data_IF_937560604006
#
_entry.id   IF_937560604006
#
_cell.length_a   1.000
_cell.length_b   1.000
_cell.length_c   1.000
_cell.angle_alpha   90.00
_cell.angle_beta   90.00
_cell.angle_gamma   90.00
#
_symmetry.space_group_name_H-M   'P 1'
#
loop_
_entity.id
_entity.type
_entity.pdbx_description
1 polymer ?
#
# COMPACT_ATOMS: atom_id res chain seq x y z
N UNK A 1 11.97 17.74 24.29
CA UNK A 1 10.58 17.13 24.56
C UNK A 1 10.40 16.14 23.06
N UNK A 2 10.67 14.90 23.12
CA UNK A 2 10.35 14.54 21.99
C UNK A 2 8.91 14.26 21.87
N UNK A 3 8.49 14.37 20.83
CA UNK A 3 7.56 13.84 20.11
C UNK A 3 7.50 12.32 19.63
N UNK A 4 6.92 11.06 20.31
CA UNK A 4 6.86 9.87 20.18
C UNK A 4 6.30 9.39 18.96
N UNK A 5 5.15 9.99 18.74
CA UNK A 5 4.48 9.48 16.98
C UNK A 5 2.91 10.42 17.18
N UNK A 6 2.59 10.03 16.25
CA UNK A 6 1.45 10.80 15.84
C UNK A 6 -0.06 10.17 16.29
N UNK A 7 0.10 8.81 17.10
CA UNK A 7 -0.88 8.65 17.80
C UNK A 7 -1.29 9.30 19.36
N UNK A 8 0.52 8.91 19.97
CA UNK A 8 0.75 9.58 21.43
C UNK A 8 0.69 11.34 20.86
N UNK A 9 1.02 11.52 20.04
CA UNK A 9 0.46 13.34 20.06
C UNK A 9 -1.51 13.37 20.24
N UNK A 10 -1.79 12.61 19.50
CA UNK A 10 -3.58 12.64 19.36
C UNK A 10 -3.93 12.33 20.61
N UNK A 11 -3.69 11.18 21.82
CA UNK A 11 -3.69 10.51 22.71
C UNK A 11 -3.66 12.07 23.89
N UNK A 12 -2.42 12.64 24.30
CA UNK A 12 -1.74 13.93 24.56
C UNK A 12 -2.73 14.87 24.82
N UNK A 13 -3.63 14.79 23.46
CA UNK A 13 -4.09 16.18 23.08
C UNK A 13 -5.74 16.51 24.00
N UNK A 14 -6.04 17.14 24.96
CA UNK A 14 -7.25 17.38 25.91
C UNK A 14 -8.37 18.40 24.35
N UNK A 15 -8.16 18.98 23.26
CA UNK A 15 -8.98 19.76 23.36
C UNK A 15 -9.18 18.87 21.76
N UNK A 16 -10.38 19.54 21.46
CA UNK A 16 -11.39 18.35 20.08
C UNK A 16 -10.54 18.81 18.79
N UNK A 17 -9.00 19.13 18.70
CA UNK A 17 -8.91 19.33 17.10
C UNK A 17 -7.65 18.28 17.48
N UNK A 18 -7.87 16.94 16.76
CA UNK A 18 -6.64 15.84 16.72
C UNK A 18 -6.81 15.85 15.45
N UNK A 19 -5.53 15.17 15.33
CA UNK A 19 -4.93 15.39 13.64
C UNK A 19 -5.57 14.46 13.11
N UNK A 20 -5.64 14.12 11.75
CA UNK A 20 -6.47 13.41 10.73
C UNK A 20 -5.58 12.72 10.22
N UNK A 21 -5.37 11.26 9.87
CA UNK A 21 -4.26 10.45 9.22
C UNK A 21 -4.59 11.00 7.47
N UNK A 22 -3.68 11.38 6.98
CA UNK A 22 -3.92 11.59 5.22
C UNK A 22 -3.14 10.61 4.81
N UNK A 23 -4.52 10.09 3.87
CA UNK A 23 -3.64 9.05 2.73
C UNK A 23 -3.85 9.58 1.51
N UNK A 24 -2.23 9.91 0.82
CA UNK A 24 -1.94 9.40 -0.46
C UNK A 24 -2.34 8.79 -1.38
N UNK A 25 -3.36 8.72 -2.10
CA UNK A 25 -3.01 7.49 -3.44
C UNK A 25 -2.48 8.09 -4.51
N UNK A 26 -1.41 7.37 -5.41
CA UNK A 26 -1.03 7.64 -6.25
C UNK A 26 -1.06 6.97 -7.77
N UNK A 27 -1.76 7.03 -8.45
CA UNK A 27 -2.24 5.70 -9.08
C UNK A 27 -1.09 6.10 -10.71
N UNK A 28 -0.74 5.07 -11.14
CA UNK A 28 0.57 5.52 -12.38
C UNK A 28 1.59 5.97 -12.33
N UNK A 29 2.50 5.96 -11.11
CA UNK A 29 3.36 7.08 -10.43
C UNK A 29 4.24 7.29 -11.93
N UNK A 30 4.67 6.35 -12.64
CA UNK A 30 5.87 6.44 -14.18
C UNK A 30 5.42 7.45 -14.86
N UNK A 31 3.74 7.45 -15.61
CA UNK A 31 3.01 8.54 -16.38
C UNK A 31 3.17 9.95 -15.88
N UNK A 32 3.26 10.25 -14.24
CA UNK A 32 3.57 11.36 -13.25
C UNK A 32 4.41 11.81 -13.22
N UNK A 33 5.97 11.07 -13.63
CA UNK A 33 7.57 11.31 -14.25
C UNK A 33 7.75 11.06 -15.68
N UNK A 34 6.87 10.89 -16.65
CA UNK A 34 6.96 10.40 -17.69
C UNK A 34 7.94 12.07 -18.62
N UNK A 35 9.30 11.74 -18.02
CA UNK A 35 10.13 12.55 -18.95
C UNK A 35 10.01 12.75 -20.30
N UNK A 36 9.44 11.91 -21.27
CA UNK A 36 9.96 11.78 -22.63
C UNK A 36 8.54 12.97 -23.11
N UNK A 37 9.87 13.63 -24.20
CA UNK A 37 8.51 14.74 -24.96
C UNK A 37 8.11 16.31 -23.94
N UNK A 38 8.43 16.21 -22.74
CA UNK A 38 8.10 17.40 -21.74
C UNK A 38 9.52 18.61 -22.17
N UNK A 39 9.23 20.04 -22.32
CA UNK A 39 10.00 20.87 -22.28
C UNK A 39 11.15 21.01 -20.75
N UNK A 40 12.35 21.46 -21.15
CA UNK A 40 13.40 21.65 -19.88
C UNK A 40 13.09 22.17 -18.61
N UNK A 41 11.83 23.10 -18.83
CA UNK A 41 11.38 23.58 -17.38
C UNK A 41 10.15 22.55 -16.80
N UNK A 42 9.38 22.09 -17.54
CA UNK A 42 8.21 20.71 -16.75
C UNK A 42 9.28 19.76 -16.86
N UNK A 43 10.65 19.53 -17.12
CA UNK A 43 11.60 18.23 -16.61
C UNK A 43 11.78 18.74 -15.20
N UNK A 44 12.44 19.92 -14.95
CA UNK A 44 12.89 20.31 -13.33
C UNK A 44 11.54 20.26 -12.48
N UNK A 45 10.53 20.54 -12.95
CA UNK A 45 9.19 20.23 -11.89
C UNK A 45 8.96 18.76 -11.73
N UNK A 46 9.27 18.14 -12.63
CA UNK A 46 8.89 16.53 -12.40
C UNK A 46 10.23 16.01 -11.74
N UNK A 47 11.22 16.61 -11.39
CA UNK A 47 12.61 16.59 -10.64
C UNK A 47 12.15 16.64 -9.34
N UNK A 48 11.83 17.75 -9.39
CA UNK A 48 11.60 18.49 -7.63
C UNK A 48 10.51 17.67 -7.07
N UNK A 49 8.74 17.25 -7.80
CA UNK A 49 8.55 16.33 -7.18
C UNK A 49 8.95 15.08 -6.84
N UNK A 50 9.71 14.27 -7.38
CA UNK A 50 10.52 12.95 -7.79
C UNK A 50 11.46 13.37 -6.25
N UNK A 51 12.08 14.21 -6.01
CA UNK A 51 12.98 14.62 -4.84
C UNK A 51 11.89 14.74 -3.75
N UNK A 52 10.46 15.47 -3.91
CA UNK A 52 10.01 15.75 -2.49
C UNK A 52 9.89 14.67 -2.24
N UNK A 53 9.12 13.39 -3.04
CA UNK A 53 8.13 12.39 -2.56
C UNK A 53 9.58 11.41 -2.25
N UNK A 54 10.43 11.77 -2.51
CA UNK A 54 11.74 10.52 -1.79
C UNK A 54 11.58 11.17 -0.19
N UNK A 55 11.93 12.50 -0.28
CA UNK A 55 12.20 12.78 1.20
C UNK A 55 10.70 12.62 1.95
N UNK A 56 9.57 12.93 1.54
CA UNK A 56 8.47 12.74 2.02
C UNK A 56 8.10 11.04 2.76
N UNK A 57 8.20 10.33 1.81
CA UNK A 57 8.56 8.35 2.24
C UNK A 57 9.60 8.60 3.26
N UNK A 58 10.94 9.49 3.74
CA UNK A 58 11.61 9.01 4.50
C UNK A 58 11.10 9.83 5.87
N UNK A 59 10.40 11.01 5.77
CA UNK A 59 10.06 11.40 6.93
C UNK A 59 8.68 11.19 7.48
N UNK A 60 8.23 10.41 7.02
CA UNK A 60 6.68 10.13 7.43
C UNK A 60 6.30 8.75 8.28
N UNK A 61 6.97 8.67 8.90
CA UNK A 61 6.98 6.89 9.70
C UNK A 61 6.28 7.38 11.04
N UNK A 62 5.82 8.61 11.78
CA UNK A 62 5.44 9.13 12.89
C UNK A 62 4.60 10.36 12.62
N UNK A 63 4.27 10.72 11.40
CA UNK A 63 3.43 11.83 11.03
C UNK A 63 1.82 11.25 10.92
N UNK A 64 1.50 10.44 10.70
CA UNK A 64 0.58 9.82 10.10
C UNK A 64 -0.31 10.23 9.04
N UNK A 65 0.73 10.66 7.71
CA UNK A 65 0.76 10.44 6.60
C UNK A 65 1.29 9.13 6.01
N UNK A 66 -0.05 8.55 5.10
CA UNK A 66 0.63 7.75 3.97
C UNK A 66 0.57 7.51 2.90
N UNK A 67 1.36 6.76 1.99
CA UNK A 67 1.55 6.90 0.78
C UNK A 67 1.60 5.62 0.11
N UNK A 68 0.63 5.05 -0.96
CA UNK A 68 0.40 4.62 -1.83
C UNK A 68 0.36 4.51 -2.99
N UNK A 69 1.32 3.78 -3.55
CA UNK A 69 2.20 4.19 -4.80
C UNK A 69 1.32 2.58 -5.95
N UNK A 70 0.91 3.08 -7.20
CA UNK A 70 0.78 2.54 -7.81
C UNK A 70 1.38 2.24 -9.41
N UNK A 71 1.77 1.09 -9.45
CA UNK A 71 2.96 1.15 -11.11
C UNK A 71 3.23 -0.17 -11.81
N UNK A 72 2.75 -0.50 -13.30
CA UNK A 72 3.35 -1.46 -13.44
C UNK A 72 4.37 -1.08 -14.33
N UNK A 73 5.28 -0.03 -14.45
CA UNK A 73 6.42 0.39 -15.35
C UNK A 73 7.51 0.40 -14.18
N UNK A 74 7.46 -0.54 -13.47
CA UNK A 74 8.70 -0.51 -12.34
C UNK A 74 10.09 -0.60 -12.72
N UNK A 75 10.37 -0.89 -13.73
CA UNK A 75 11.92 -0.66 -14.28
C UNK A 75 12.47 0.61 -14.87
N UNK A 76 10.99 1.46 -14.80
CA UNK A 76 11.58 3.15 -15.71
C UNK A 76 12.00 3.89 -13.90
N UNK A 77 11.00 2.93 -12.67
CA UNK A 77 11.35 4.07 -11.54
C UNK A 77 12.05 3.97 -11.30
N UNK A 78 13.03 5.03 -10.12
CA UNK A 78 13.44 5.62 -9.15
C UNK A 78 14.18 4.70 -8.52
N UNK A 79 15.34 3.59 -8.63
CA UNK A 79 15.83 2.76 -7.42
C UNK A 79 15.56 3.15 -6.22
N UNK A 80 15.94 4.77 -6.00
CA UNK A 80 15.98 5.09 -4.66
C UNK A 80 14.42 4.75 -3.96
N UNK A 81 13.90 5.73 -4.78
CA UNK A 81 12.03 5.61 -4.75
C UNK A 81 12.13 4.20 -4.13
N UNK A 82 11.78 3.28 -4.52
CA UNK A 82 11.87 1.53 -4.58
C UNK A 82 12.62 1.91 -3.60
N UNK A 83 13.63 1.72 -3.11
CA UNK A 83 13.85 1.15 -2.15
C UNK A 83 13.59 1.84 -0.69
N UNK A 84 13.05 3.20 0.02
CA UNK A 84 12.95 4.13 0.52
C UNK A 84 11.21 3.36 1.09
N UNK A 85 10.67 2.37 0.16
CA UNK A 85 9.48 1.90 0.52
C UNK A 85 9.68 0.71 1.35
N UNK A 86 9.29 0.62 2.55
CA UNK A 86 9.10 -0.54 3.18
C UNK A 86 8.49 -2.02 3.09
N UNK A 87 7.07 -1.46 2.88
CA UNK A 87 5.79 -2.77 2.04
C UNK A 87 6.07 -2.38 0.93
N UNK A 88 6.21 -3.51 0.06
CA UNK A 88 6.05 -3.90 -1.33
C UNK A 88 4.86 -4.89 -1.52
N UNK A 89 3.65 -4.63 -2.17
CA UNK A 89 2.89 -5.56 -2.76
C UNK A 89 2.86 -5.74 -4.15
N UNK A 90 3.78 -7.20 -4.65
CA UNK A 90 4.20 -7.26 -6.20
C UNK A 90 2.62 -8.49 -6.73
N UNK A 91 1.93 -8.15 -7.67
CA UNK A 91 1.43 -9.21 -8.73
C UNK A 91 2.76 -9.81 -9.41
N UNK A 92 1.74 -10.82 -10.38
CA UNK A 92 2.72 -11.41 -11.35
C UNK A 92 3.81 -10.91 -12.51
N UNK A 93 4.61 -10.22 -12.17
CA UNK A 93 5.84 -9.63 -13.20
C UNK A 93 6.92 -10.19 -13.95
N UNK A 94 7.54 -9.83 -15.22
CA UNK A 94 8.82 -10.51 -15.15
C UNK A 94 10.28 -10.50 -14.30
N UNK A 95 11.23 -11.13 -14.06
CA UNK A 95 12.66 -11.49 -13.98
C UNK A 95 12.84 -9.99 -13.12
N UNK A 96 12.81 -9.09 -14.02
CA UNK A 96 13.30 -7.78 -13.86
C UNK A 96 12.70 -7.35 -12.58
N UNK A 97 11.29 -6.86 -12.92
CA UNK A 97 10.73 -6.00 -12.23
C UNK A 97 10.38 -6.79 -10.97
N UNK A 98 10.15 -8.01 -10.36
CA UNK A 98 10.09 -9.06 -9.57
C UNK A 98 11.34 -8.48 -8.25
N UNK A 99 12.86 -8.98 -8.80
CA UNK A 99 13.85 -8.52 -8.37
C UNK A 99 13.71 -7.36 -8.07
N UNK A 100 13.50 -6.06 -8.62
CA UNK A 100 13.52 -4.79 -8.09
C UNK A 100 12.55 -4.33 -6.89
N UNK A 101 11.02 -5.40 -7.12
CA UNK A 101 10.04 -4.97 -6.19
C UNK A 101 10.64 -5.91 -4.87
N UNK A 102 11.04 -7.21 -4.83
CA UNK A 102 11.62 -7.80 -3.81
C UNK A 102 12.80 -8.60 -3.46
N UNK A 103 13.79 -8.44 -4.87
CA UNK A 103 14.95 -8.58 -4.32
C UNK A 103 14.92 -9.92 -4.73
N UNK A 104 14.19 -10.77 -5.61
CA UNK A 104 13.74 -11.88 -5.70
C UNK A 104 12.77 -11.99 -7.00
N UNK A 105 12.84 -13.04 -7.89
CA UNK A 105 12.09 -13.37 -8.98
C UNK A 105 10.85 -14.35 -9.51
N UNK A 106 10.32 -15.02 -8.00
CA UNK A 106 9.15 -15.54 -7.51
C UNK A 106 7.98 -14.79 -7.98
N UNK A 107 7.91 -13.83 -8.08
CA UNK A 107 6.50 -13.20 -8.73
C UNK A 107 6.16 -13.46 -9.82
N UNK A 108 7.37 -14.01 -10.94
CA UNK A 108 7.29 -14.17 -12.19
C UNK A 108 6.42 -15.46 -12.48
N UNK A 109 6.70 -16.68 -11.27
CA UNK A 109 5.54 -17.65 -10.97
C UNK A 109 4.18 -17.68 -10.52
N UNK A 110 3.68 -16.39 -10.08
CA UNK A 110 2.45 -16.39 -9.85
C UNK A 110 1.62 -16.54 -11.11
N UNK A 111 0.46 -17.49 -10.57
CA UNK A 111 -0.33 -17.66 -11.62
C UNK A 111 -2.08 -17.58 -11.61
N UNK A 112 -2.13 -17.34 -10.32
CA UNK A 112 -3.52 -16.96 -10.29
C UNK A 112 -3.93 -15.16 -10.45
N UNK A 113 -4.94 -15.62 -10.44
CA UNK A 113 -5.65 -13.15 -10.80
C UNK A 113 -5.59 -12.46 -9.66
N UNK A 114 -5.78 -13.15 -7.93
CA UNK A 114 -5.61 -12.10 -6.68
C UNK A 114 -4.32 -12.43 -6.29
N UNK A 115 -3.16 -13.15 -6.73
CA UNK A 115 -2.53 -13.97 -6.09
C UNK A 115 -1.02 -12.50 -5.83
N UNK A 116 -0.55 -12.27 -4.72
CA UNK A 116 0.41 -11.62 -4.62
C UNK A 116 1.71 -12.14 -4.09
N UNK A 117 3.04 -11.15 -3.65
CA UNK A 117 3.66 -11.41 -3.12
C UNK A 117 3.98 -10.16 -2.13
N UNK A 118 4.07 -9.99 -0.76
CA UNK A 118 3.97 -8.77 -0.02
C UNK A 118 5.37 -8.98 0.36
N UNK A 119 6.38 -7.69 0.57
CA UNK A 119 7.41 -7.96 1.15
C UNK A 119 7.07 -6.70 2.44
N UNK A 120 7.55 -7.34 3.41
CA UNK A 120 7.92 -6.54 4.47
C UNK A 120 9.02 -6.39 4.68
N UNK A 121 10.24 -5.68 5.08
CA UNK A 121 11.46 -5.26 5.18
C UNK A 121 12.06 -6.78 4.41
N UNK A 122 12.51 -7.79 4.89
CA UNK A 122 13.30 -8.59 4.05
C UNK A 122 12.46 -10.39 3.88
N UNK A 123 11.10 -10.50 4.77
CA UNK A 123 10.36 -10.95 4.58
C UNK A 123 9.36 -10.94 3.54
N UNK A 124 9.13 -12.13 2.71
CA UNK A 124 8.91 -12.13 1.44
C UNK A 124 6.99 -13.38 1.82
N UNK A 125 6.07 -13.04 1.85
CA UNK A 125 5.11 -14.10 1.84
C UNK A 125 3.82 -13.72 0.87
N UNK A 126 3.05 -14.88 0.17
CA UNK A 126 2.89 -15.22 -0.32
C UNK A 126 1.30 -14.69 0.13
N UNK A 127 0.10 -13.82 -0.17
CA UNK A 127 -1.06 -13.42 0.19
C UNK A 127 -2.72 -13.17 -0.74
N UNK A 128 -3.56 -13.51 -1.33
CA UNK A 128 -4.54 -13.63 -2.04
C UNK A 128 -5.19 -12.59 -1.71
N UNK A 129 -5.26 -11.06 -2.37
CA UNK A 129 -5.96 -9.93 -2.49
C UNK A 129 -7.57 -10.39 -2.61
N UNK A 130 -8.26 -8.77 -1.00
CA UNK A 130 -9.79 -9.05 -1.39
C UNK A 130 -9.89 -8.49 -2.93
N UNK A 131 -11.33 -8.88 -3.20
CA UNK A 131 -11.68 -8.42 -4.46
C UNK A 131 -12.80 -7.24 -4.02
N UNK A 132 -12.31 -5.80 -4.68
CA UNK A 132 -12.99 -4.74 -4.05
C UNK A 132 -13.51 -4.52 -5.62
N UNK A 133 -15.21 -4.62 -5.37
CA UNK A 133 -16.47 -4.68 -6.30
C UNK A 133 -16.49 -2.82 -6.12
N UNK A 134 -16.39 -2.53 -7.07
CA UNK A 134 -16.73 -0.84 -7.47
C UNK A 134 -18.02 -0.45 -7.42
N UNK A 135 -18.82 -0.99 -7.93
CA UNK A 135 -19.89 -1.01 -8.24
C UNK A 135 -20.90 -0.75 -6.92
N UNK A 136 -20.54 -2.34 -5.80
CA UNK A 136 -20.92 -2.52 -4.60
C UNK A 136 -20.38 -1.21 -3.58
N UNK A 137 -19.35 -0.87 -3.90
CA UNK A 137 -18.67 0.35 -2.95
C UNK A 137 -18.89 1.69 -3.31
N UNK A 138 -19.37 2.39 -4.29
CA UNK A 138 -20.02 3.08 -5.31
C UNK A 138 -21.41 3.57 -4.42
N UNK A 139 -21.92 2.01 -4.18
CA UNK A 139 -23.76 2.01 -3.78
C UNK A 139 -23.44 2.67 -2.07
N UNK A 140 -22.35 1.99 -1.46
CA UNK A 140 -22.31 2.27 -0.41
C UNK A 140 -21.89 3.78 0.13
N UNK A 141 -20.97 4.06 -0.68
CA UNK A 141 -20.38 5.97 -1.07
C UNK A 141 -21.99 6.58 -1.09
N UNK A 142 -22.55 6.59 -2.31
CA UNK A 142 -23.89 7.46 -2.68
C UNK A 142 -24.50 7.33 -1.08
N UNK A 143 -24.75 6.25 -0.51
CA UNK A 143 -25.62 6.36 0.62
C UNK A 143 -25.33 7.03 1.93
N UNK A 144 -24.04 7.39 1.94
CA UNK A 144 -23.27 8.07 3.13
C UNK A 144 -23.34 9.66 2.76
N UNK A 145 -23.54 9.68 1.31
CA UNK A 145 -23.67 11.46 1.41
C UNK A 145 -25.00 12.06 1.46
N UNK A 146 -25.78 11.12 1.48
CA UNK A 146 -27.83 11.73 1.79
C UNK A 146 -27.55 11.64 2.88
N UNK A 147 -26.62 11.39 4.16
CA UNK A 147 -27.18 11.37 6.29
C UNK A 147 -26.02 12.57 6.61
N UNK A 148 -25.43 13.33 5.58
CA UNK A 148 -24.27 14.72 6.21
C UNK A 148 -23.71 14.48 7.58
N UNK A 149 -22.88 13.53 7.72
CA UNK A 149 -22.33 13.05 8.80
C UNK A 149 -21.10 12.83 7.98
N UNK A 150 -20.06 12.85 8.62
CA UNK A 150 -18.65 12.35 8.59
C UNK A 150 -18.61 11.08 8.03
N UNK A 151 -18.70 10.00 7.19
CA UNK A 151 -18.42 8.79 7.10
C UNK A 151 -17.67 7.84 7.90
N UNK A 152 -18.33 6.47 8.65
CA UNK A 152 -17.65 5.99 9.11
C UNK A 152 -17.69 4.91 8.19
N UNK A 153 -16.51 4.33 7.45
CA UNK A 153 -16.56 3.35 6.64
C UNK A 153 -16.24 2.24 7.09
N UNK A 154 -17.24 0.84 7.50
CA UNK A 154 -17.21 -0.06 7.36
C UNK A 154 -16.31 -0.76 6.09
N UNK A 155 -15.42 -1.41 5.98
CA UNK A 155 -15.09 -2.16 4.65
C UNK A 155 -15.65 -3.70 4.88
N UNK A 156 -16.98 -3.61 4.16
CA UNK A 156 -17.23 -5.31 4.50
C UNK A 156 -16.47 -6.12 3.69
N UNK A 157 -15.17 -7.05 3.94
CA UNK A 157 -14.79 -7.75 3.49
C UNK A 157 -15.42 -9.16 3.12
N UNK A 158 -16.25 -9.35 2.00
CA UNK A 158 -16.57 -10.66 1.68
C UNK A 158 -15.56 -11.55 2.09
N UNK A 159 -16.09 -12.42 3.57
CA UNK A 159 -15.58 -13.68 3.91
C UNK A 159 -15.70 -14.68 3.01
N UNK A 160 -15.40 -14.78 2.14
CA UNK A 160 -15.23 -16.24 1.11
C UNK A 160 -14.04 -16.23 0.84
N UNK A 161 -12.72 -15.76 1.72
CA UNK A 161 -11.26 -16.50 1.71
C UNK A 161 -11.51 -17.16 2.33
N UNK A 162 -10.48 -18.76 2.92
CA UNK A 162 -10.60 -19.20 3.46
C UNK A 162 -9.23 -19.01 4.12
N UNK A 163 -9.17 -18.65 4.98
CA UNK A 163 -8.09 -17.75 5.88
C UNK A 163 -7.20 -18.66 6.38
N UNK A 164 -5.58 -18.35 6.02
CA UNK A 164 -4.66 -19.01 6.64
C UNK A 164 -3.56 -18.09 6.39
N UNK A 165 -4.09 -16.73 6.71
CA UNK A 165 -2.18 -15.93 6.36
C UNK A 165 -1.48 -15.71 7.85
N UNK A 166 -0.23 -16.68 7.37
CA UNK A 166 0.74 -16.74 9.06
C UNK A 166 1.13 -15.15 9.64
N UNK A 167 0.81 -14.75 10.54
CA UNK A 167 1.69 -13.57 10.72
C UNK A 167 0.72 -12.88 11.54
N UNK A 168 1.45 -12.78 13.04
CA UNK A 168 1.22 -12.03 14.25
C UNK A 168 1.31 -10.77 13.97
N UNK A 169 0.19 -9.94 14.09
CA UNK A 169 -0.04 -8.56 14.09
C UNK A 169 0.78 -8.58 15.60
N UNK A 170 1.73 -7.24 16.00
CA UNK A 170 2.20 -7.13 17.81
C UNK A 170 1.55 -7.52 18.57
N UNK A 171 0.41 -8.58 18.92
CA UNK A 171 -0.36 -8.45 20.64
C UNK A 171 0.14 -10.06 20.68
N UNK A 172 0.99 -11.17 20.33
CA UNK A 172 1.24 -11.81 20.83
C UNK A 172 0.51 -13.30 21.32
N UNK A 173 -0.76 -13.30 20.30
CA UNK A 173 -1.46 -14.59 20.24
C UNK A 173 -1.54 -15.25 19.11
N UNK A 174 -0.46 -16.63 19.64
CA UNK A 174 -0.65 -17.98 18.34
C UNK A 174 -1.63 -18.23 18.02
N UNK A 175 -1.62 -18.59 16.62
CA UNK A 175 -3.20 -19.39 16.23
C UNK A 175 -2.85 -20.92 16.05
N UNK A 176 -3.94 -21.41 16.37
CA UNK A 176 -3.71 -22.76 16.30
C UNK A 176 -4.10 -23.48 15.00
N UNK A 177 -3.02 -24.13 14.32
CA UNK A 177 -3.25 -24.63 12.82
C UNK A 177 -4.36 -25.97 12.80
N UNK A 178 -5.20 -25.85 11.83
CA UNK A 178 -5.99 -26.84 11.54
C UNK A 178 -5.39 -27.09 10.12
N UNK A 179 -5.03 -28.45 10.19
CA UNK A 179 -4.57 -28.94 8.45
C UNK A 179 -6.24 -29.05 7.95
N UNK A 180 -5.82 -28.87 6.39
CA UNK A 180 -6.37 -29.35 5.40
C UNK A 180 -5.70 -29.44 4.37
N UNK A 181 -5.40 -30.78 4.07
CA UNK A 181 -5.13 -31.40 2.56
C UNK A 181 -6.48 -31.68 1.94
N UNK A 182 -6.60 -31.07 0.42
CA UNK A 182 -7.69 -31.42 -0.33
C UNK A 182 -8.87 -30.11 -0.42
N UNK A 183 -8.38 -28.99 -1.18
CA UNK A 183 -9.50 -28.71 -2.42
C UNK A 183 -8.98 -27.77 -3.30
N UNK A 184 -8.49 -27.83 -4.06
CA UNK A 184 -8.14 -27.33 -5.54
C UNK A 184 -8.73 -27.91 -7.01
N UNK A 185 -9.42 -27.48 -7.08
CA UNK A 185 -10.32 -27.37 -8.43
C UNK A 185 -10.84 -26.14 -9.01
#
# INVERSE_FOLDING_TARGET
DEFKSFGAFNENRFDSKKLKRKVVVIDNYYNLLEKANISSIEQIQVEIIEKSLIKLISSTKDTGINLIITDNEISKLNTELINKIKVKICGRHNERNSKLMLGDDRARKLDCIASFLMKINNEIEFFEAYRFNEEKQLKILESIKVEGKEPIFKIDFETDINTILPGTLGDGKNFVLKDRSEDCV
#
